data_IF_834063840364
#
_entry.id   IF_834063840364
#
_cell.length_a   1.000
_cell.length_b   1.000
_cell.length_c   1.000
_cell.angle_alpha   90.00
_cell.angle_beta   90.00
_cell.angle_gamma   90.00
#
_symmetry.space_group_name_H-M   'P 1'
#
loop_
_entity.id
_entity.type
_entity.pdbx_description
1 polymer ?
#
# COMPACT_ATOMS: atom_id res chain seq x y z
N UNK A 1 -7.21 16.20 -9.66
CA UNK A 1 -6.71 15.72 -8.75
C UNK A 1 -6.43 16.17 -7.20
N UNK A 2 -6.35 16.27 -6.16
CA UNK A 2 -5.65 17.40 -5.01
C UNK A 2 -4.51 17.05 -5.36
N UNK A 3 -3.43 18.23 -5.18
CA UNK A 3 -1.92 18.51 -5.30
C UNK A 3 -1.13 18.85 -4.58
N UNK A 4 0.05 18.46 -3.94
CA UNK A 4 0.68 19.41 -3.52
C UNK A 4 1.68 20.42 -3.57
N UNK A 5 2.20 21.17 -3.09
CA UNK A 5 3.01 22.45 -3.46
C UNK A 5 3.78 22.19 -4.67
N UNK A 6 4.07 20.92 -4.94
CA UNK A 6 5.10 20.15 -6.23
C UNK A 6 4.45 20.09 -7.07
N UNK A 7 2.82 20.03 -7.33
CA UNK A 7 2.56 19.44 -8.49
C UNK A 7 1.67 17.80 -8.56
N UNK A 8 2.53 17.20 -6.99
CA UNK A 8 1.96 15.87 -6.95
C UNK A 8 0.80 15.49 -6.56
N UNK A 9 -0.26 14.64 -7.26
CA UNK A 9 -1.27 13.66 -6.91
C UNK A 9 -1.06 13.15 -5.54
N UNK A 10 -2.23 13.82 -5.00
CA UNK A 10 -1.93 13.14 -3.78
C UNK A 10 -3.51 12.32 -3.18
N UNK A 11 -3.46 11.38 -2.42
CA UNK A 11 -5.16 11.24 -2.21
C UNK A 11 -5.56 11.33 -0.91
N UNK A 12 -6.91 11.41 -0.93
CA UNK A 12 -6.94 12.12 0.88
C UNK A 12 -8.45 11.52 0.60
N UNK A 13 -9.01 11.29 2.24
CA UNK A 13 -10.28 10.51 2.30
C UNK A 13 -11.32 12.07 3.00
N UNK A 14 -12.03 12.45 2.46
CA UNK A 14 -12.82 13.23 3.13
C UNK A 14 -13.71 13.00 4.42
N UNK A 15 -13.14 13.23 5.35
CA UNK A 15 -13.38 13.00 6.97
C UNK A 15 -15.04 13.31 7.13
N UNK A 16 -15.07 14.98 7.20
CA UNK A 16 -16.37 15.53 7.22
C UNK A 16 -16.70 16.58 6.27
N UNK A 17 -17.33 17.48 6.02
CA UNK A 17 -17.53 18.47 5.10
C UNK A 17 -18.92 19.29 5.88
N UNK A 18 -19.20 20.55 5.42
CA UNK A 18 -19.69 21.82 6.07
C UNK A 18 -20.39 22.78 5.02
N UNK A 19 -20.81 23.73 5.02
CA UNK A 19 -21.42 24.43 4.35
C UNK A 19 -20.02 25.71 3.72
N UNK A 20 -18.93 25.66 4.27
CA UNK A 20 -18.20 26.36 4.08
C UNK A 20 -17.18 26.00 3.88
N UNK A 21 -16.59 24.76 4.94
CA UNK A 21 -15.37 23.86 4.66
C UNK A 21 -15.15 22.26 4.66
N UNK A 22 -14.01 22.07 3.81
CA UNK A 22 -13.99 20.59 3.88
C UNK A 22 -12.90 19.95 4.87
N UNK A 23 -12.84 18.86 5.68
CA UNK A 23 -12.13 18.14 6.44
C UNK A 23 -11.35 16.64 5.58
N UNK A 24 -9.81 17.16 5.54
CA UNK A 24 -9.70 16.04 4.52
C UNK A 24 -8.44 15.11 5.33
N UNK A 25 -8.48 13.88 5.64
CA UNK A 25 -7.31 12.81 5.95
C UNK A 25 -6.54 12.41 5.02
N UNK A 26 -5.06 13.20 5.22
CA UNK A 26 -3.88 12.56 4.21
C UNK A 26 -3.05 11.43 5.06
N UNK A 27 -3.87 10.75 5.75
CA UNK A 27 -2.83 9.74 6.47
C UNK A 27 -3.01 8.47 5.53
N UNK A 28 -2.07 7.25 5.53
CA UNK A 28 -2.09 5.86 5.06
C UNK A 28 -3.79 5.53 5.43
N UNK A 29 -4.37 5.08 5.18
CA UNK A 29 -5.93 3.95 5.26
C UNK A 29 -5.45 3.41 6.70
N UNK A 30 -4.11 2.72 7.01
CA UNK A 30 -3.82 1.82 8.11
C UNK A 30 -3.33 2.79 9.28
N UNK A 31 -3.07 3.85 9.21
CA UNK A 31 -2.70 4.69 10.05
C UNK A 31 -3.33 4.64 11.33
N UNK A 32 -2.51 3.92 12.36
CA UNK A 32 -2.69 4.10 14.09
C UNK A 32 -3.41 2.96 14.37
N UNK A 33 -3.89 2.03 13.53
CA UNK A 33 -4.52 0.24 13.75
C UNK A 33 -3.48 -0.24 13.84
N UNK A 34 -3.68 -1.07 14.34
CA UNK A 34 -2.68 -2.65 14.81
C UNK A 34 -3.13 -3.66 13.67
N UNK A 35 -2.11 -4.31 13.27
CA UNK A 35 -2.24 -5.07 11.58
C UNK A 35 -1.38 -5.99 12.22
N UNK A 36 -2.27 -7.01 12.91
CA UNK A 36 -1.50 -8.29 13.01
C UNK A 36 -1.16 -9.44 11.97
N UNK A 37 -0.03 -9.55 11.25
CA UNK A 37 -0.07 -10.44 10.27
C UNK A 37 0.39 -12.11 10.78
N UNK A 38 -0.03 -12.94 10.18
CA UNK A 38 0.87 -14.66 10.87
C UNK A 38 1.17 -15.28 9.38
N UNK A 39 2.24 -15.38 9.34
CA UNK A 39 3.13 -15.38 8.28
C UNK A 39 3.80 -16.78 8.04
N UNK A 40 3.72 -17.53 6.88
CA UNK A 40 4.64 -18.99 7.33
C UNK A 40 5.55 -18.83 6.04
N UNK A 41 6.87 -19.11 6.45
CA UNK A 41 8.04 -18.98 5.17
C UNK A 41 8.01 -20.65 4.36
N UNK A 42 7.70 -20.10 3.23
CA UNK A 42 7.83 -21.43 1.87
C UNK A 42 9.05 -21.64 1.52
N UNK A 43 9.93 -20.83 1.64
CA UNK A 43 10.98 -20.94 0.56
C UNK A 43 12.03 -19.42 0.66
N UNK A 44 13.29 -20.04 0.60
CA UNK A 44 14.74 -19.00 0.55
C UNK A 44 15.18 -18.99 -0.13
N UNK A 45 15.81 -18.28 -1.09
CA UNK A 45 16.52 -18.16 -2.21
C UNK A 45 18.01 -16.82 -1.75
N UNK A 46 18.57 -16.83 -3.06
CA UNK A 46 19.36 -15.38 -3.34
C UNK A 46 18.41 -15.12 -4.02
N UNK A 47 19.09 -14.03 -4.04
CA UNK A 47 18.44 -13.12 -5.39
C UNK A 47 18.81 -13.02 -6.41
N UNK A 48 18.29 -12.84 -7.46
CA UNK A 48 19.13 -12.73 -8.81
C UNK A 48 19.30 -11.15 -8.87
N UNK A 49 20.62 -10.54 -10.12
CA UNK A 49 21.13 -9.34 -10.37
C UNK A 49 19.71 -8.60 -10.29
N UNK A 50 19.17 -8.98 -11.73
CA UNK A 50 17.84 -8.35 -12.16
C UNK A 50 17.00 -7.81 -11.18
N UNK A 51 16.57 -9.06 -9.99
CA UNK A 51 15.75 -8.64 -8.57
C UNK A 51 16.55 -7.45 -8.06
N UNK A 52 17.44 -7.85 -7.56
CA UNK A 52 18.36 -6.38 -7.02
C UNK A 52 18.24 -5.45 -7.99
N UNK A 53 18.38 -4.89 -9.19
CA UNK A 53 17.78 -4.13 -9.90
C UNK A 53 16.83 -2.99 -9.45
N UNK A 54 16.14 -4.43 -9.87
CA UNK A 54 14.61 -3.63 -9.33
C UNK A 54 13.71 -3.44 -8.22
N UNK A 55 14.69 -3.64 -7.45
CA UNK A 55 14.49 -3.64 -5.70
C UNK A 55 13.05 -4.98 -5.05
N UNK A 56 13.16 -6.08 -6.30
CA UNK A 56 12.27 -6.77 -5.66
C UNK A 56 11.93 -8.05 -7.04
N UNK A 57 11.32 -8.98 -6.40
CA UNK A 57 10.89 -10.16 -7.01
C UNK A 57 10.39 -10.01 -8.66
N UNK A 58 11.35 -10.54 -9.65
CA UNK A 58 10.90 -10.07 -10.94
C UNK A 58 9.51 -10.51 -11.10
N UNK A 59 8.52 -10.08 -12.16
CA UNK A 59 7.19 -10.23 -12.04
C UNK A 59 6.02 -10.31 -10.84
N UNK A 60 6.88 -10.04 -9.98
CA UNK A 60 5.54 -9.95 -8.60
C UNK A 60 4.63 -9.10 -8.45
N UNK A 61 3.74 -9.11 -9.34
CA UNK A 61 2.19 -8.33 -9.05
C UNK A 61 1.54 -9.44 -7.90
N UNK A 62 1.90 -9.33 -7.42
CA UNK A 62 1.05 -10.46 -5.97
C UNK A 62 -0.46 -9.91 -6.13
N UNK A 63 -1.35 -10.81 -6.71
CA UNK A 63 -2.82 -10.19 -6.38
C UNK A 63 -3.06 -10.78 -5.23
N UNK A 64 -4.13 -9.67 -4.41
CA UNK A 64 -4.34 -9.48 -3.39
C UNK A 64 -4.99 -10.69 -3.26
N UNK A 65 -6.39 -10.71 -4.06
CA UNK A 65 -7.13 -11.62 -3.63
C UNK A 65 -6.52 -13.44 -3.74
N UNK A 66 -5.76 -13.71 -4.77
CA UNK A 66 -4.91 -15.41 -4.90
C UNK A 66 -4.35 -15.32 -2.91
N UNK A 67 -3.72 -14.31 -2.83
CA UNK A 67 -3.23 -14.39 -1.70
C UNK A 67 -3.82 -14.59 -0.81
N UNK A 68 -5.66 -14.32 -0.25
CA UNK A 68 -6.11 -14.31 0.72
C UNK A 68 -6.71 -15.53 0.13
N UNK A 69 -7.15 -16.12 -0.48
CA UNK A 69 -7.82 -17.43 -1.15
C UNK A 69 -6.72 -18.90 -0.47
N UNK A 70 -5.55 -18.33 -0.54
CA UNK A 70 -4.30 -19.39 -0.55
C UNK A 70 -4.39 -19.74 1.24
N UNK A 71 -4.31 -18.45 1.93
CA UNK A 71 -4.76 -18.36 3.63
C UNK A 71 -5.77 -18.95 4.30
N UNK A 72 -6.98 -19.30 3.42
CA UNK A 72 -8.20 -20.55 4.05
C UNK A 72 -7.76 -21.42 4.47
#
# INVERSE_FOLDING_TARGET
TMENEKGEPRNFIVTRFDDETLTVDGNNPLCGREVTFMLEVLTIRDATWDEIELGGAVGADPDLNEILDRAK
#
